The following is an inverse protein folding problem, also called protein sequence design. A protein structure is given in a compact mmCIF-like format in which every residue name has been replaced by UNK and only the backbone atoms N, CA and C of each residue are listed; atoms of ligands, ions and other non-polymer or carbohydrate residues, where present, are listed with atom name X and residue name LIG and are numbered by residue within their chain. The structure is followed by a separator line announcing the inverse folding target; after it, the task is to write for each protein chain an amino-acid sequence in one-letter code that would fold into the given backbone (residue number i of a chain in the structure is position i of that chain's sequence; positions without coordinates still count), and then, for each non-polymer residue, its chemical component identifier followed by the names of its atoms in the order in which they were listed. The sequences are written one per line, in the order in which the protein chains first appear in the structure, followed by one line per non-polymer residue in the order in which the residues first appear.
data_IF_267426172943
#
_entry.id   IF_267426172943
#
_cell.length_a   1.000
_cell.length_b   1.000
_cell.length_c   1.000
_cell.angle_alpha   90.00
_cell.angle_beta   90.00
_cell.angle_gamma   90.00
#
_symmetry.space_group_name_H-M   'P 1'
#
loop_
_entity.id
_entity.type
_entity.pdbx_description
1 polymer ?
#
# COMPACT_ATOMS: atom_id res chain seq x y z
N UNK A 1 13.96 16.46 -28.04
CA UNK A 1 12.97 17.62 -27.39
C UNK A 1 13.75 17.82 -26.14
N UNK A 2 14.48 19.10 -26.39
CA UNK A 2 14.76 20.00 -24.96
C UNK A 2 13.14 20.89 -24.67
N UNK A 3 13.10 20.33 -23.61
CA UNK A 3 12.05 21.30 -22.63
C UNK A 3 13.26 22.33 -22.38
N UNK A 4 12.87 23.47 -22.67
CA UNK A 4 13.88 24.62 -21.79
C UNK A 4 13.17 24.87 -20.72
N UNK A 5 14.29 24.87 -20.18
CA UNK A 5 14.09 25.28 -18.54
C UNK A 5 14.14 26.66 -18.36
N UNK A 6 12.74 27.39 -18.46
CA UNK A 6 12.35 28.63 -18.09
C UNK A 6 12.20 28.59 -17.06
N UNK A 7 13.16 29.32 -16.11
CA UNK A 7 12.86 29.54 -14.23
C UNK A 7 11.09 29.96 -14.18
N UNK A 8 9.92 29.54 -14.19
CA UNK A 8 9.26 29.34 -13.63
C UNK A 8 9.04 29.30 -12.34
N UNK A 9 8.86 30.72 -11.73
CA UNK A 9 9.09 30.60 -9.85
C UNK A 9 7.63 29.97 -9.66
N UNK A 10 7.45 29.50 -8.47
CA UNK A 10 6.61 28.71 -7.69
C UNK A 10 5.50 29.99 -7.82
N UNK A 11 4.46 30.07 -7.98
CA UNK A 11 3.22 31.04 -7.98
C UNK A 11 3.03 31.49 -6.50
N UNK A 12 2.97 32.48 -5.90
CA UNK A 12 2.39 32.48 -4.69
C UNK A 12 1.05 33.06 -4.39
N UNK A 13 0.41 31.97 -3.22
CA UNK A 13 1.34 31.39 -2.01
C UNK A 13 1.50 30.20 -1.74
N UNK A 14 2.08 29.91 -2.81
CA UNK A 14 2.25 28.13 -2.79
C UNK A 14 3.79 28.03 -2.27
N UNK A 15 3.78 26.75 -1.68
CA UNK A 15 5.49 26.27 -1.18
C UNK A 15 5.67 24.90 -2.10
N UNK A 16 6.62 25.17 -2.74
CA UNK A 16 7.26 24.02 -3.26
C UNK A 16 7.89 22.62 -2.16
N UNK A 17 7.43 21.82 -2.32
CA UNK A 17 8.04 20.84 -1.33
C UNK A 17 9.12 19.90 -2.23
N UNK A 18 10.57 19.42 -1.69
CA UNK A 18 11.11 18.20 -1.91
C UNK A 18 10.96 17.23 -1.26
N UNK A 19 10.54 15.64 -2.02
CA UNK A 19 10.00 14.67 -1.33
C UNK A 19 11.85 14.31 -0.88
N UNK A 20 12.35 13.64 0.10
CA UNK A 20 13.90 12.80 -0.21
C UNK A 20 13.91 11.81 -1.00
N UNK A 21 13.18 11.53 -1.61
CA UNK A 21 13.31 10.83 -3.28
C UNK A 21 13.53 11.71 -4.62
N UNK A 22 13.60 13.06 -4.36
CA UNK A 22 13.76 13.73 -5.49
C UNK A 22 12.80 14.18 -6.21
N UNK A 23 11.11 13.72 -5.90
CA UNK A 23 10.16 14.46 -6.90
C UNK A 23 9.94 15.55 -5.84
N UNK A 24 9.43 16.29 -6.75
CA UNK A 24 8.33 17.78 -6.22
C UNK A 24 7.08 17.41 -5.95
N UNK A 25 6.66 18.10 -4.89
CA UNK A 25 4.64 18.27 -4.71
C UNK A 25 5.08 20.34 -4.18
N UNK A 26 3.68 20.15 -4.14
CA UNK A 26 2.94 21.78 -3.82
C UNK A 26 2.26 22.09 -2.45
N UNK A 27 2.46 22.71 -2.36
CA UNK A 27 1.65 22.46 -0.34
C UNK A 27 1.18 24.33 -0.52
N UNK A 28 -0.60 24.60 -0.44
CA UNK A 28 -0.93 25.90 -0.42
C UNK A 28 -1.23 25.75 0.96
N UNK A 29 -0.26 26.44 2.09
CA UNK A 29 -0.61 27.16 3.61
C UNK A 29 -2.08 27.28 3.82
N UNK A 30 -2.70 28.37 3.07
CA UNK A 30 -3.95 28.77 3.56
C UNK A 30 -5.39 27.92 3.60
N UNK A 31 -5.18 27.90 2.39
CA UNK A 31 -6.02 26.40 2.27
C UNK A 31 -5.82 25.10 2.27
N UNK A 32 -4.52 24.80 2.99
CA UNK A 32 -4.13 23.58 3.60
C UNK A 32 -4.48 22.30 2.34
N UNK A 33 -3.93 22.84 0.85
CA UNK A 33 -3.87 21.90 0.49
C UNK A 33 -2.81 21.52 -0.56
N UNK A 34 -2.51 19.97 -0.97
CA UNK A 34 -1.02 19.43 -1.28
C UNK A 34 -1.68 19.01 -2.53
N UNK A 35 -0.52 19.23 -3.80
CA UNK A 35 -0.87 18.84 -5.19
C UNK A 35 0.25 18.15 -5.88
N UNK A 36 0.40 17.39 -6.90
CA UNK A 36 1.20 16.61 -7.50
C UNK A 36 1.58 17.38 -8.64
N UNK A 37 0.72 18.10 -9.09
CA UNK A 37 0.67 18.70 -10.55
C UNK A 37 0.83 20.48 -10.63
N UNK A 38 1.67 20.17 -11.84
CA UNK A 38 2.90 21.44 -11.65
C UNK A 38 2.16 22.86 -11.70
N UNK A 39 2.18 23.29 -11.04
CA UNK A 39 1.35 24.88 -11.05
C UNK A 39 2.37 25.52 -11.28
N UNK A 40 3.56 25.85 -11.80
CA UNK A 40 4.27 26.53 -12.18
C UNK A 40 3.51 26.82 -13.87
N UNK A 41 2.87 25.91 -14.23
CA UNK A 41 2.26 26.21 -15.70
C UNK A 41 0.84 26.87 -15.07
N UNK A 42 0.75 28.23 -15.45
CA UNK A 42 -0.30 28.83 -15.44
C UNK A 42 -2.27 28.09 -15.78
N UNK A 43 -1.87 27.19 -16.65
CA UNK A 43 -3.83 26.19 -16.91
C UNK A 43 -3.57 25.39 -15.76
N UNK A 44 -2.57 24.99 -15.44
CA UNK A 44 -2.60 24.06 -14.16
C UNK A 44 -3.03 24.74 -12.61
N UNK A 45 -2.41 25.76 -12.22
CA UNK A 45 -2.80 26.74 -11.08
C UNK A 45 -4.27 26.97 -11.50
N UNK A 46 -4.60 27.61 -12.60
CA UNK A 46 -5.88 27.70 -13.00
C UNK A 46 -7.06 26.72 -12.52
N UNK A 47 -7.00 25.47 -13.07
CA UNK A 47 -7.59 23.85 -13.01
C UNK A 47 -7.66 23.42 -11.26
N UNK A 48 -6.12 24.02 -10.67
CA UNK A 48 -6.12 23.57 -9.28
C UNK A 48 -7.04 24.83 -8.45
N UNK A 49 -6.83 25.97 -8.47
CA UNK A 49 -7.71 27.06 -8.17
C UNK A 49 -9.01 27.09 -7.81
N UNK A 50 -9.32 26.50 -8.90
CA UNK A 50 -11.21 26.38 -9.16
C UNK A 50 -11.76 25.48 -8.76
N UNK A 51 -10.51 24.08 -8.66
CA UNK A 51 -11.21 22.48 -7.70
C UNK A 51 -10.93 23.27 -6.05
N UNK A 52 -10.26 24.23 -5.36
CA UNK A 52 -10.45 24.34 -4.00
C UNK A 52 -11.47 24.44 -3.34
N UNK A 53 -12.29 25.91 -3.75
CA UNK A 53 -13.86 25.94 -3.21
C UNK A 53 -14.71 24.20 -2.78
N UNK A 54 -14.64 23.58 -3.87
CA UNK A 54 -15.69 22.70 -4.08
C UNK A 54 -15.30 21.52 -3.17
N UNK A 55 -14.25 21.80 -2.23
CA UNK A 55 -14.06 20.37 -1.15
C UNK A 55 -13.45 21.32 0.41
N UNK A 56 -12.84 22.59 -0.05
CA UNK A 56 -13.05 23.60 1.26
C UNK A 56 -14.53 24.33 1.50
N UNK A 57 -15.63 23.40 2.26
CA UNK A 57 -16.28 23.90 2.55
C UNK A 57 -16.21 24.42 3.75
N UNK A 58 -17.03 25.94 4.31
CA UNK A 58 -16.89 26.41 6.10
C UNK A 58 -17.22 25.61 6.90
N UNK A 59 -17.70 24.06 6.92
CA UNK A 59 -17.73 23.01 8.18
C UNK A 59 -16.57 22.13 8.17
N UNK A 60 -15.41 22.92 7.31
CA UNK A 60 -14.10 22.29 8.17
C UNK A 60 -13.47 23.23 9.16
N UNK A 61 -13.55 22.36 10.58
CA UNK A 61 -12.69 23.10 12.00
C UNK A 61 -11.45 23.63 11.71
N UNK A 62 -10.98 24.27 10.49
CA UNK A 62 -9.77 24.83 10.00
C UNK A 62 -8.93 23.60 10.20
N UNK A 63 -9.07 22.62 10.83
CA UNK A 63 -7.93 21.67 11.03
C UNK A 63 -7.80 20.25 9.59
N UNK A 64 -8.52 20.52 8.48
CA UNK A 64 -8.37 19.58 8.10
C UNK A 64 -7.41 19.91 6.90
N UNK A 65 -6.84 18.94 5.93
CA UNK A 65 -5.86 19.12 4.87
C UNK A 65 -6.86 18.62 3.70
N UNK A 66 -6.78 19.14 2.77
CA UNK A 66 -6.72 18.37 1.27
C UNK A 66 -5.43 18.09 0.69
N UNK A 67 -5.47 16.34 -0.23
CA UNK A 67 -4.74 15.96 -1.01
C UNK A 67 -5.74 16.11 -2.31
N UNK A 68 -5.28 17.03 -3.38
CA UNK A 68 -5.89 17.20 -5.18
C UNK A 68 -4.92 16.13 -6.14
N UNK A 69 -5.69 15.74 -6.70
CA UNK A 69 -5.31 14.67 -7.95
C UNK A 69 -5.43 14.86 -8.68
N UNK A 70 -5.01 14.44 -10.49
CA UNK A 70 -5.66 14.78 -11.35
C UNK A 70 -6.15 16.42 -11.94
N UNK A 71 -6.06 16.58 -12.80
CA UNK A 71 -6.14 17.78 -14.16
C UNK A 71 -7.49 18.10 -14.71
N UNK A 72 -8.57 16.82 -14.17
CA UNK A 72 -9.83 16.81 -14.92
C UNK A 72 -10.72 18.01 -13.96
N UNK A 73 -11.29 19.04 -14.79
CA UNK A 73 -12.08 20.43 -13.88
C UNK A 73 -13.29 19.94 -13.35
N UNK A 74 -14.12 18.82 -13.84
CA UNK A 74 -15.28 18.06 -12.83
C UNK A 74 -14.52 17.39 -11.92
N UNK A 75 -15.30 17.20 -10.82
CA UNK A 75 -15.24 16.16 -9.75
C UNK A 75 -15.46 14.95 -10.06
N UNK A 76 -14.53 14.22 -9.58
CA UNK A 76 -14.52 12.85 -10.08
C UNK A 76 -14.70 11.99 -8.64
N UNK A 77 -15.09 10.78 -8.40
CA UNK A 77 -14.85 9.83 -7.14
C UNK A 77 -13.20 10.07 -7.00
N UNK A 78 -12.57 9.66 -5.95
CA UNK A 78 -11.49 9.78 -5.73
C UNK A 78 -10.21 10.96 -6.16
N UNK A 79 -10.45 12.41 -6.55
CA UNK A 79 -9.87 13.04 -6.87
C UNK A 79 -9.64 13.97 -5.90
N UNK A 80 -10.04 13.56 -4.68
CA UNK A 80 -9.42 14.54 -3.56
C UNK A 80 -9.39 13.29 -2.34
N UNK A 81 -8.44 13.69 -1.39
CA UNK A 81 -8.30 12.81 -0.15
C UNK A 81 -8.51 13.72 1.16
N UNK A 82 -8.82 13.92 2.17
CA UNK A 82 -8.99 14.72 3.50
C UNK A 82 -8.22 14.41 4.36
N UNK A 83 -7.67 15.20 4.44
CA UNK A 83 -6.60 14.45 6.03
C UNK A 83 -6.58 15.23 6.93
N UNK A 84 -6.65 14.09 8.34
CA UNK A 84 -6.89 15.25 9.64
C UNK A 84 -5.26 14.61 10.46
N UNK A 85 -4.64 15.76 10.52
CA UNK A 85 -3.00 15.05 10.97
C UNK A 85 -3.62 15.31 12.74
N UNK A 86 -4.52 15.63 13.37
CA UNK A 86 -4.47 15.48 14.76
C UNK A 86 -4.75 13.93 15.42
N UNK A 87 -5.67 13.60 14.60
CA UNK A 87 -6.44 12.02 14.98
C UNK A 87 -5.55 10.98 13.63
N UNK A 88 -4.51 11.36 12.92
CA UNK A 88 -3.82 10.87 12.00
C UNK A 88 -4.62 9.67 11.24
N UNK A 89 -5.54 10.14 10.59
CA UNK A 89 -6.94 10.17 9.48
C UNK A 89 -7.00 10.54 8.15
N UNK A 90 -7.01 9.70 7.14
CA UNK A 90 -7.39 9.93 5.73
C UNK A 90 -8.26 9.49 5.25
N UNK A 91 -9.10 9.82 4.40
CA UNK A 91 -10.21 9.17 3.83
C UNK A 91 -10.60 10.36 2.51
N UNK A 92 -10.92 9.39 1.29
CA UNK A 92 -12.14 9.97 0.38
C UNK A 92 -13.15 10.50 0.63
N UNK A 93 -13.58 10.17 1.95
CA UNK A 93 -15.05 10.84 2.53
C UNK A 93 -14.85 11.50 3.82
N UNK A 94 -15.10 12.87 3.81
CA UNK A 94 -15.20 13.47 4.81
C UNK A 94 -15.39 13.75 6.07
N UNK A 95 -16.58 12.50 6.18
CA UNK A 95 -17.37 12.25 7.43
C UNK A 95 -16.33 11.12 7.88
N UNK A 96 -15.29 10.42 7.50
CA UNK A 96 -14.77 9.03 7.89
C UNK A 96 -13.82 9.62 8.62
N UNK A 97 -13.73 11.24 8.66
CA UNK A 97 -11.79 11.73 9.21
C UNK A 97 -12.22 13.07 9.96
N UNK A 98 -13.70 13.23 9.97
CA UNK A 98 -14.17 14.48 11.26
C UNK A 98 -14.06 13.79 12.38
N UNK A 99 -13.70 15.16 13.52
CA UNK A 99 -13.17 15.16 14.80
C UNK A 99 -14.70 14.37 15.46
N UNK A 100 -16.03 14.92 14.80
CA UNK A 100 -17.30 14.27 15.56
C UNK A 100 -17.71 12.90 15.04
N UNK A 101 -17.26 12.51 14.59
CA UNK A 101 -17.01 11.23 14.31
C UNK A 101 -16.22 10.33 14.50
N UNK A 102 -15.39 10.63 15.00
CA UNK A 102 -13.96 9.71 15.90
C UNK A 102 -14.02 8.53 16.15
N UNK A 103 -15.24 8.70 17.47
CA UNK A 103 -15.66 7.66 18.14
C UNK A 103 -16.70 7.08 17.70
N UNK A 104 -17.44 7.24 16.98
CA UNK A 104 -18.36 6.14 16.15
C UNK A 104 -17.33 5.25 15.05
N UNK A 105 -16.70 5.39 14.68
CA UNK A 105 -15.96 4.72 13.67
C UNK A 105 -15.83 3.20 14.11
N UNK A 106 -16.20 2.35 13.73
CA UNK A 106 -15.19 0.98 13.19
C UNK A 106 -14.08 0.74 13.26
N UNK A 107 -13.51 -0.21 14.61
CA UNK A 107 -12.15 -0.28 14.37
C UNK A 107 -11.16 -0.62 12.99
N UNK A 108 -12.13 -1.49 12.23
CA UNK A 108 -11.97 -1.61 11.28
C UNK A 108 -11.71 -0.45 10.04
N UNK A 109 -12.62 0.49 10.35
CA UNK A 109 -12.44 1.34 8.93
C UNK A 109 -11.65 2.40 9.87
N UNK A 110 -11.56 2.57 11.10
CA UNK A 110 -10.05 3.16 11.66
C UNK A 110 -8.74 2.99 11.47
N UNK A 111 -8.63 1.58 11.13
CA UNK A 111 -7.59 1.08 10.41
C UNK A 111 -7.24 1.47 9.27
N UNK A 112 -8.21 1.23 8.66
CA UNK A 112 -8.05 1.87 6.93
C UNK A 112 -7.80 3.28 6.80
N UNK A 113 -8.24 4.28 7.70
CA UNK A 113 -8.12 5.87 7.52
C UNK A 113 -6.68 6.12 8.05
N UNK A 114 -6.41 5.30 8.93
CA UNK A 114 -4.98 5.47 9.41
C UNK A 114 -4.28 5.00 8.33
N UNK A 115 -3.99 3.61 7.68
CA UNK A 115 -3.12 3.33 6.75
C UNK A 115 -3.29 4.37 5.73
N UNK A 116 -4.37 5.13 5.09
CA UNK A 116 -4.42 6.24 4.19
C UNK A 116 -3.66 7.36 4.61
N UNK A 117 -3.56 8.06 5.79
CA UNK A 117 -3.20 8.67 6.48
C UNK A 117 -1.63 8.67 6.13
N UNK A 118 -0.96 7.26 6.96
CA UNK A 118 0.64 6.85 7.07
C UNK A 118 1.02 6.68 5.43
N UNK A 119 0.46 5.94 4.32
CA UNK A 119 0.35 6.54 2.90
C UNK A 119 0.65 7.87 2.46
N UNK A 120 -0.16 8.79 3.06
CA UNK A 120 -0.37 10.43 2.74
C UNK A 120 1.23 10.95 3.07
N UNK A 121 1.26 10.54 4.72
CA UNK A 121 2.68 11.27 5.08
C UNK A 121 3.96 10.46 4.63
N UNK A 122 3.46 9.57 3.82
CA UNK A 122 4.82 8.80 3.28
C UNK A 122 5.48 9.61 2.07
N UNK A 123 4.06 9.93 1.36
CA UNK A 123 4.31 10.84 0.30
C UNK A 123 4.88 12.62 0.45
N UNK A 124 3.87 13.22 1.51
CA UNK A 124 4.06 14.28 1.42
C UNK A 124 4.73 14.68 3.01
N UNK A 125 5.77 14.46 3.44
CA UNK A 125 6.21 14.28 4.58
C UNK A 125 7.23 15.65 5.16
N UNK A 126 7.07 17.22 3.93
CA UNK A 126 7.82 17.94 3.96
C UNK A 126 6.77 19.50 4.80
N UNK A 127 5.89 19.49 4.33
CA UNK A 127 5.01 20.14 5.02
C UNK A 127 4.63 20.20 6.20
N UNK A 128 4.05 19.14 6.61
CA UNK A 128 3.43 18.55 7.57
C UNK A 128 4.50 17.65 8.75
N UNK A 129 4.79 18.49 10.25
CA UNK A 129 5.61 17.74 11.13
C UNK A 129 4.88 16.01 11.34
N UNK A 130 5.18 15.67 11.88
CA UNK A 130 5.09 14.17 12.31
C UNK A 130 4.54 13.98 13.26
N UNK A 131 3.28 13.33 13.59
CA UNK A 131 2.17 13.07 15.25
C UNK A 131 3.28 12.97 16.04
N UNK A 132 3.05 13.68 17.38
CA UNK A 132 3.71 13.65 18.45
C UNK A 132 3.68 11.94 19.04
N UNK A 133 2.93 11.44 18.84
CA UNK A 133 2.29 10.14 19.51
C UNK A 133 3.18 8.67 18.37
N UNK A 134 3.77 9.21 17.26
CA UNK A 134 3.89 8.22 15.64
C UNK A 134 5.17 7.63 16.16
N UNK A 135 6.12 7.68 16.94
CA UNK A 135 7.34 7.10 17.35
C UNK A 135 6.98 5.73 18.28
N UNK A 136 6.04 6.14 19.32
CA UNK A 136 5.49 5.36 20.50
C UNK A 136 4.60 4.22 19.92
N UNK A 137 3.59 4.63 18.97
CA UNK A 137 3.15 4.07 18.47
C UNK A 137 3.40 2.98 17.18
N UNK A 138 4.49 3.35 16.68
CA UNK A 138 5.54 2.13 16.18
C UNK A 138 5.78 1.65 17.02
N UNK A 139 6.45 1.84 18.06
CA UNK A 139 7.58 1.32 19.02
C UNK A 139 6.80 -0.17 19.13
N UNK A 140 5.40 0.32 19.96
CA UNK A 140 4.69 -0.53 20.87
C UNK A 140 4.18 -1.75 19.55
N UNK A 141 3.59 -1.45 18.41
CA UNK A 141 3.43 -2.37 17.34
C UNK A 141 4.67 -3.13 17.30
N UNK A 142 5.60 -2.63 17.20
CA UNK A 142 7.47 -3.79 16.94
C UNK A 142 7.56 -4.67 18.05
N UNK A 143 7.54 -4.06 19.18
CA UNK A 143 7.19 -4.81 20.33
C UNK A 143 6.39 -6.05 20.35
N UNK A 144 5.09 -6.01 20.53
CA UNK A 144 3.60 -6.83 19.90
C UNK A 144 4.04 -8.09 18.96
N UNK A 145 4.78 -7.75 17.78
CA UNK A 145 5.22 -8.14 16.60
C UNK A 145 6.44 -9.17 17.03
N UNK A 146 7.48 -8.52 17.51
CA UNK A 146 8.68 -9.35 18.01
C UNK A 146 8.19 -10.13 18.76
N UNK A 147 7.31 -9.66 20.52
CA UNK A 147 6.64 -10.92 20.89
C UNK A 147 6.02 -11.84 20.12
N UNK A 148 4.95 -11.47 19.63
CA UNK A 148 4.20 -12.71 18.67
C UNK A 148 4.98 -13.99 17.76
N UNK A 149 6.08 -12.98 17.41
CA UNK A 149 7.40 -14.19 16.59
C UNK A 149 7.77 -15.13 17.61
N UNK A 150 8.12 -14.16 18.68
CA UNK A 150 8.82 -15.51 20.29
C UNK A 150 7.76 -16.91 20.49
N UNK A 151 6.44 -16.13 20.78
CA UNK A 151 5.31 -17.10 21.51
C UNK A 151 5.15 -18.06 20.24
N UNK A 152 4.69 -17.18 18.93
CA UNK A 152 4.08 -18.00 18.00
C UNK A 152 5.27 -18.43 16.53
N UNK A 153 6.18 -18.62 17.11
CA UNK A 153 7.02 -18.84 16.41
C UNK A 153 6.62 -19.24 14.66
N UNK A 154 6.96 -20.03 13.77
CA UNK A 154 6.81 -20.27 12.58
C UNK A 154 5.12 -19.72 11.71
N UNK A 155 4.14 -20.04 13.20
CA UNK A 155 2.79 -19.59 13.15
C UNK A 155 2.21 -18.15 13.09
N UNK A 156 2.95 -17.31 13.04
CA UNK A 156 2.97 -15.52 13.27
C UNK A 156 3.00 -15.39 11.99
N UNK A 157 2.25 -14.06 12.08
CA UNK A 157 1.47 -13.58 11.08
C UNK A 157 1.27 -12.45 10.36
N UNK A 158 2.19 -11.91 11.79
CA UNK A 158 2.79 -10.32 12.08
C UNK A 158 3.35 -9.49 11.03
N UNK A 159 3.68 -8.09 10.38
CA UNK A 159 4.39 -8.23 9.16
C UNK A 159 5.59 -8.05 8.89
N UNK A 160 6.38 -7.90 10.28
CA UNK A 160 8.03 -7.94 10.31
C UNK A 160 8.27 -9.52 11.42
N UNK A 161 9.77 -9.85 10.95
CA UNK A 161 10.16 -10.88 11.77
C UNK A 161 10.99 -10.38 12.58
N UNK A 162 11.31 -11.63 13.52
CA UNK A 162 11.80 -10.92 14.99
C UNK A 162 13.03 -10.62 14.31
N UNK A 163 14.00 -10.58 13.48
CA UNK A 163 15.13 -9.75 13.22
C UNK A 163 15.23 -8.38 12.49
N UNK A 164 13.70 -8.60 11.99
CA UNK A 164 13.63 -7.46 11.55
C UNK A 164 12.89 -6.39 12.58
N UNK A 165 11.87 -6.64 13.57
CA UNK A 165 11.75 -5.79 13.99
C UNK A 165 12.80 -5.25 15.56
N UNK A 166 13.62 -6.45 15.71
CA UNK A 166 15.05 -5.97 16.13
C UNK A 166 15.81 -4.64 15.22
N UNK A 167 16.24 -4.75 14.11
CA UNK A 167 16.67 -4.03 13.65
C UNK A 167 15.85 -2.66 13.52
N UNK A 168 14.66 -2.56 13.18
CA UNK A 168 13.76 -1.57 13.48
C UNK A 168 13.64 -0.75 14.96
N UNK A 169 13.87 -1.53 15.51
CA UNK A 169 13.50 -1.28 17.14
C UNK A 169 14.78 -0.14 17.25
N UNK A 170 16.16 -0.95 17.21
CA UNK A 170 17.63 -0.14 16.69
C UNK A 170 17.37 0.93 16.65
N UNK A 171 17.22 1.19 15.22
CA UNK A 171 16.88 2.46 14.69
C UNK A 171 15.91 3.70 15.16
N UNK A 172 14.90 2.94 15.75
CA UNK A 172 13.98 3.89 16.05
C UNK A 172 14.69 4.91 17.50
N UNK A 173 15.20 3.96 18.48
CA UNK A 173 16.32 4.23 19.28
C UNK A 173 17.01 5.10 18.82
N UNK A 174 18.19 4.82 18.09
CA UNK A 174 18.91 6.23 17.54
C UNK A 174 18.23 7.23 16.38
N UNK A 175 17.29 7.54 15.72
CA UNK A 175 16.72 8.21 15.27
C UNK A 175 16.32 9.11 16.17
N UNK A 176 16.15 9.03 17.55
CA UNK A 176 15.72 10.16 18.13
C UNK A 176 16.73 10.85 19.05
N UNK A 177 18.41 10.21 18.77
CA UNK A 177 19.00 11.34 18.94
C UNK A 177 19.69 12.33 18.16
N UNK A 178 18.81 12.26 16.78
CA UNK A 178 18.68 13.82 15.98
C UNK A 178 17.11 13.96 16.28
N UNK A 179 17.34 15.02 16.90
CA UNK A 179 16.21 16.20 17.79
C UNK A 179 16.22 17.13 16.45
N UNK A 180 15.28 16.27 15.86
CA UNK A 180 14.60 17.48 14.89
C UNK A 180 13.58 16.67 13.83
N UNK A 181 12.65 17.71 13.41
CA UNK A 181 11.46 17.23 12.20
C UNK A 181 12.25 17.25 11.02
N UNK A 182 12.72 15.82 10.53
CA UNK A 182 13.42 15.39 9.29
C UNK A 182 12.69 14.64 8.37
N UNK A 183 12.33 15.36 7.36
CA UNK A 183 11.17 14.49 6.52
C UNK A 183 11.53 13.08 6.10
N UNK A 184 13.06 12.91 5.95
CA UNK A 184 13.91 11.18 6.16
C UNK A 184 12.85 10.26 7.32
N UNK A 185 13.24 11.40 8.31
CA UNK A 185 12.44 10.14 10.02
C UNK A 185 11.04 9.95 9.56
N UNK A 186 10.36 11.55 8.81
CA UNK A 186 8.74 11.11 8.41
C UNK A 186 8.37 9.94 7.95
N UNK A 187 9.09 9.97 6.45
CA UNK A 187 8.91 9.17 5.30
C UNK A 187 9.04 7.54 6.11
N UNK A 188 10.32 7.12 7.15
CA UNK A 188 10.64 6.03 7.58
C UNK A 188 9.66 5.66 8.64
N UNK A 189 9.09 6.82 9.46
CA UNK A 189 8.34 6.30 10.56
C UNK A 189 6.83 6.04 9.43
N UNK A 190 6.41 6.97 8.83
CA UNK A 190 5.11 6.26 7.89
C UNK A 190 5.03 4.86 7.36
N UNK A 191 6.03 4.56 6.90
CA UNK A 191 6.34 3.64 6.08
C UNK A 191 6.19 2.58 7.14
N UNK A 192 6.60 2.49 8.42
CA UNK A 192 6.43 0.94 9.12
C UNK A 192 5.16 1.49 9.65
N UNK A 193 4.33 3.26 10.34
CA UNK A 193 3.22 2.91 11.01
C UNK A 193 1.82 2.16 9.36
N UNK A 194 2.36 2.26 8.23
CA UNK A 194 1.79 1.72 6.87
C UNK A 194 1.25 0.52 7.07
N UNK A 195 2.70 -0.08 7.41
CA UNK A 195 3.01 -1.75 7.53
C UNK A 195 1.61 -1.74 8.70
N UNK A 196 2.16 -1.73 9.40
CA UNK A 196 1.41 -1.74 10.84
C UNK A 196 -0.67 -1.96 10.61
N UNK A 197 -0.74 -0.67 9.87
CA UNK A 197 -1.84 -0.49 9.85
C UNK A 197 -2.41 -1.23 8.64
N UNK A 198 -1.94 -1.40 7.68
CA UNK A 198 -2.22 -2.63 6.40
C UNK A 198 -2.48 -3.42 6.80
N UNK A 199 -1.62 -4.04 8.19
CA UNK A 199 -2.04 -5.80 8.89
C UNK A 199 -3.06 -5.35 9.23
N UNK A 200 -2.83 -4.83 10.23
CA UNK A 200 -4.60 -4.62 11.15
C UNK A 200 -5.68 -4.76 10.34
N UNK A 201 -5.79 -3.76 9.22
CA UNK A 201 -6.80 -4.12 8.28
C UNK A 201 -6.90 -5.27 7.64
N UNK A 202 -6.03 -6.13 7.22
CA UNK A 202 -6.15 -7.40 6.38
C UNK A 202 -5.94 -8.51 7.70
N UNK A 203 -5.74 -8.23 8.83
CA UNK A 203 -6.39 -9.53 10.11
C UNK A 203 -7.69 -8.99 10.31
N UNK A 204 -8.31 -7.93 10.14
CA UNK A 204 -9.78 -7.33 10.43
C UNK A 204 -9.68 -7.15 12.22
N UNK A 205 -8.24 -6.30 12.46
CA UNK A 205 -7.80 -5.69 14.01
C UNK A 205 -9.07 -5.29 15.10
N UNK A 206 -9.04 -5.51 15.42
CA UNK A 206 -10.46 -5.01 16.55
C UNK A 206 -12.05 -5.76 16.17
N UNK A 207 -12.42 -6.25 14.98
CA UNK A 207 -13.35 -6.55 14.81
C UNK A 207 -13.75 -7.69 15.24
N UNK A 208 -13.00 -9.18 15.52
CA UNK A 208 -13.19 -10.58 15.86
C UNK A 208 -13.18 -10.44 17.64
N UNK A 209 -13.87 -11.33 18.48
CA UNK A 209 -13.47 -12.18 19.89
C UNK A 209 -12.43 -12.84 19.51
N UNK A 210 -12.06 -12.80 20.68
CA UNK A 210 -10.70 -14.14 20.74
C UNK A 210 -11.21 -15.33 20.11
N UNK A 211 -12.45 -16.08 20.65
CA UNK A 211 -12.55 -16.98 19.56
C UNK A 211 -13.31 -17.11 18.53
N UNK A 212 -13.41 -15.90 17.72
CA UNK A 212 -13.36 -15.73 16.53
C UNK A 212 -12.21 -15.61 15.77
N UNK A 213 -11.12 -14.90 16.47
CA UNK A 213 -9.85 -14.58 15.79
C UNK A 213 -9.36 -15.63 15.43
N UNK A 214 -9.29 -16.73 16.76
CA UNK A 214 -8.33 -18.33 16.57
C UNK A 214 -9.09 -19.10 15.78
N UNK A 215 -10.70 -19.31 15.37
CA UNK A 215 -11.39 -19.60 14.21
C UNK A 215 -10.76 -18.93 12.68
N UNK A 216 -10.76 -18.08 13.15
CA UNK A 216 -10.47 -16.94 11.53
C UNK A 216 -8.77 -17.21 11.03
N UNK A 217 -7.83 -17.65 12.16
CA UNK A 217 -6.43 -17.79 11.80
C UNK A 217 -6.05 -19.34 11.66
N UNK A 218 -6.90 -20.35 12.34
CA UNK A 218 -7.24 -21.46 12.11
C UNK A 218 -7.65 -22.01 10.86
N UNK A 219 -8.40 -21.13 10.43
CA UNK A 219 -9.42 -21.38 8.75
C UNK A 219 -8.21 -20.95 7.94
N UNK A 220 -7.38 -20.24 7.87
CA UNK A 220 -6.26 -19.10 7.13
C UNK A 220 -5.18 -20.03 7.39
N UNK A 221 -5.07 -20.76 7.94
CA UNK A 221 -3.44 -21.69 8.49
C UNK A 221 -3.76 -23.18 7.45
N UNK A 222 -4.99 -23.32 7.43
CA UNK A 222 -5.48 -24.62 6.24
C UNK A 222 -5.07 -24.22 4.64
N UNK A 223 -3.76 -24.97 4.74
CA UNK A 223 -4.50 -24.94 2.78
C UNK A 223 -5.73 -24.77 2.50
N UNK A 224 -5.94 -23.16 1.44
CA UNK A 224 -7.21 -23.18 1.15
C UNK A 224 -6.93 -24.19 -0.08
N UNK A 225 -7.80 -25.75 0.12
CA UNK A 225 -8.07 -26.86 -0.77
C UNK A 225 -8.66 -25.51 -2.08
N UNK A 226 -8.30 -25.66 -3.28
CA UNK A 226 -8.46 -25.11 -4.11
C UNK A 226 -9.91 -25.31 -5.18
N UNK A 227 -10.91 -24.17 -4.25
CA UNK A 227 -12.25 -24.47 -4.78
C UNK A 227 -11.93 -23.59 -6.30
N UNK A 228 -12.44 -23.76 -7.38
CA UNK A 228 -12.25 -23.04 -9.08
C UNK A 228 -13.00 -21.82 -8.44
N UNK A 229 -12.10 -20.65 -8.52
CA UNK A 229 -13.21 -19.60 -8.48
C UNK A 229 -14.40 -19.04 -8.85
N UNK A 230 -15.33 -19.04 -8.42
CA UNK A 230 -16.75 -18.88 -9.25
C UNK A 230 -16.81 -17.34 -9.27
N UNK A 231 -17.48 -16.78 -10.40
CA UNK A 231 -18.15 -15.68 -10.37
C UNK A 231 -17.08 -14.56 -11.48
N UNK A 232 -17.19 -14.96 -12.91
CA UNK A 232 -17.84 -13.57 -13.57
C UNK A 232 -18.00 -14.46 -14.98
N UNK A 233 -18.94 -13.55 -16.37
CA UNK A 233 -19.91 -14.05 -16.79
C UNK A 233 -19.32 -15.34 -17.05
N UNK A 234 -20.72 -16.06 -17.14
CA UNK A 234 -20.74 -17.92 -16.73
C UNK A 234 -20.53 -18.35 -18.76
N UNK A 235 -20.33 -17.84 -19.75
CA UNK A 235 -20.67 -18.17 -21.26
C UNK A 235 -19.33 -17.88 -22.07
N UNK A 236 -18.99 -17.19 -21.43
CA UNK A 236 -17.54 -16.69 -22.35
C UNK A 236 -16.61 -16.75 -21.63
N UNK A 237 -16.33 -17.09 -20.20
CA UNK A 237 -15.45 -17.73 -19.27
C UNK A 237 -15.36 -19.72 -19.56
N UNK A 238 -16.64 -19.94 -19.75
CA UNK A 238 -16.85 -21.54 -19.74
C UNK A 238 -16.11 -21.73 -21.15
N UNK A 239 -16.07 -21.25 -22.36
CA UNK A 239 -15.30 -21.21 -23.57
C UNK A 239 -14.39 -21.11 -23.63
N UNK A 240 -13.94 -20.15 -23.25
CA UNK A 240 -12.26 -20.18 -22.98
C UNK A 240 -11.50 -20.88 -21.80
N UNK A 241 -12.20 -21.86 -21.25
CA UNK A 241 -11.85 -22.13 -19.72
C UNK A 241 -11.84 -23.63 -20.20
N UNK A 242 -13.04 -24.17 -22.03
CA UNK A 242 -12.40 -24.86 -22.00
C UNK A 242 -11.51 -25.45 -23.14
N UNK A 243 -11.08 -24.07 -23.60
CA UNK A 243 -10.45 -23.93 -24.87
C UNK A 243 -9.15 -24.11 -24.25
N UNK A 244 -8.68 -23.40 -23.16
CA UNK A 244 -7.63 -23.56 -22.24
C UNK A 244 -7.11 -24.80 -21.40
N UNK A 245 -8.48 -25.48 -21.07
CA UNK A 245 -8.24 -27.03 -20.60
C UNK A 245 -8.01 -27.94 -21.53
N UNK A 246 -8.56 -27.79 -23.15
CA UNK A 246 -8.16 -28.72 -23.91
C UNK A 246 -7.17 -28.90 -24.68
N UNK A 247 -6.49 -26.92 -24.85
CA UNK A 247 -5.17 -27.10 -25.53
C UNK A 247 -4.32 -27.00 -25.13
N UNK A 248 -4.14 -26.60 -23.34
CA UNK A 248 -3.15 -26.01 -22.46
C UNK A 248 -3.05 -27.01 -21.32
N UNK A 249 -3.84 -27.83 -21.59
CA UNK A 249 -4.01 -28.75 -20.48
C UNK A 249 -4.55 -28.29 -18.88
N UNK A 250 -4.83 -27.58 -19.19
CA UNK A 250 -5.37 -26.60 -17.90
C UNK A 250 -4.34 -26.10 -17.05
N UNK A 251 -2.80 -26.12 -17.82
CA UNK A 251 -1.34 -25.41 -17.18
C UNK A 251 -1.34 -23.81 -17.01
N UNK A 252 -2.55 -23.13 -18.03
CA UNK A 252 -2.35 -21.65 -17.83
C UNK A 252 -3.52 -21.63 -16.06
N UNK A 253 -4.61 -22.45 -16.08
CA UNK A 253 -4.73 -22.40 -14.43
C UNK A 253 -3.88 -22.61 -13.48
N UNK A 254 -3.23 -23.43 -13.23
CA UNK A 254 -2.15 -23.76 -12.23
C UNK A 254 -1.19 -22.43 -11.75
N UNK A 255 -0.67 -21.95 -13.07
CA UNK A 255 0.30 -20.97 -13.11
C UNK A 255 -0.50 -19.98 -12.22
N UNK A 256 -1.83 -19.28 -12.80
CA UNK A 256 -2.69 -18.28 -12.14
C UNK A 256 -3.01 -18.90 -10.72
N UNK A 257 -2.91 -19.87 -10.43
CA UNK A 257 -3.53 -20.25 -8.94
C UNK A 257 -1.82 -20.16 -7.99
N UNK A 258 -0.89 -20.32 -8.97
CA UNK A 258 0.73 -20.12 -8.06
C UNK A 258 0.86 -18.78 -8.01
N UNK A 259 0.94 -17.96 -9.25
CA UNK A 259 0.96 -16.68 -8.92
C UNK A 259 0.11 -16.05 -8.17
N UNK A 260 -1.41 -15.98 -7.82
CA UNK A 260 -2.18 -15.57 -6.95
C UNK A 260 -1.95 -16.21 -5.79
N UNK A 261 -1.50 -17.42 -5.77
CA UNK A 261 -0.74 -17.87 -4.11
C UNK A 261 0.63 -17.12 -3.49
N UNK A 262 1.75 -17.33 -4.42
CA UNK A 262 2.78 -16.18 -3.98
C UNK A 262 2.53 -14.93 -4.20
N UNK A 263 1.35 -14.08 -4.73
CA UNK A 263 1.26 -13.37 -4.73
C UNK A 263 -0.04 -12.44 -3.21
N UNK A 264 -0.09 -13.15 -3.22
CA UNK A 264 -1.11 -13.53 -1.26
C UNK A 264 -0.34 -12.84 -0.70
N UNK A 265 -0.19 -11.46 0.23
CA UNK A 265 0.68 -10.90 1.12
C UNK A 265 -0.05 -11.67 2.67
N UNK A 266 1.35 -12.52 3.14
CA UNK A 266 0.65 -13.04 4.44
C UNK A 266 1.48 -13.05 5.37
N UNK A 267 1.64 -11.61 5.63
CA UNK A 267 2.26 -10.85 6.74
C UNK A 267 3.78 -10.55 6.24
N UNK A 268 4.38 -11.51 5.59
CA UNK A 268 6.06 -11.30 5.82
C UNK A 268 6.65 -11.46 4.52
N UNK A 269 7.08 -10.06 3.97
CA UNK A 269 7.78 -9.87 2.65
C UNK A 269 8.86 -10.42 2.46
N UNK A 270 9.60 -11.25 3.71
CA UNK A 270 10.65 -11.88 3.70
C UNK A 270 10.23 -13.52 2.80
N UNK A 271 8.59 -13.92 3.24
CA UNK A 271 8.49 -14.96 3.02
C UNK A 271 7.36 -14.64 2.05
N UNK A 272 7.38 -13.66 1.23
CA UNK A 272 6.51 -13.52 -0.45
C UNK A 272 7.90 -13.53 -1.20
N UNK A 273 8.73 -12.67 -0.58
CA UNK A 273 10.08 -13.21 -1.71
C UNK A 273 10.68 -14.68 -2.01
N UNK A 274 10.99 -15.36 -0.72
CA UNK A 274 11.18 -16.63 -0.53
C UNK A 274 10.39 -17.75 -0.96
N UNK A 275 8.90 -17.49 -1.01
CA UNK A 275 7.98 -18.18 -2.23
C UNK A 275 7.84 -17.58 -3.66
N UNK A 276 8.00 -16.82 -4.06
CA UNK A 276 8.27 -15.99 -5.30
C UNK A 276 9.88 -16.69 -5.79
N UNK A 277 10.90 -16.67 -4.98
CA UNK A 277 12.50 -17.14 -5.64
C UNK A 277 12.15 -18.86 -5.86
N UNK A 278 11.45 -19.20 -4.81
CA UNK A 278 11.41 -20.85 -5.33
C UNK A 278 10.29 -21.07 -5.88
N UNK A 279 8.91 -20.60 -6.40
CA UNK A 279 8.07 -21.03 -7.61
C UNK A 279 9.13 -20.12 -8.69
N UNK A 280 9.79 -19.07 -9.01
CA UNK A 280 10.50 -18.92 -10.14
C UNK A 280 11.21 -20.19 -10.15
N UNK A 281 12.39 -20.14 -9.21
CA UNK A 281 13.38 -21.44 -9.62
C UNK A 281 12.60 -23.03 -9.94
N UNK A 282 11.46 -23.22 -9.72
CA UNK A 282 10.35 -24.27 -9.91
C UNK A 282 10.14 -23.70 -11.53
N UNK A 283 10.00 -22.62 -11.91
CA UNK A 283 9.45 -22.24 -13.19
C UNK A 283 10.55 -22.35 -14.22
N UNK A 284 11.77 -22.19 -13.87
CA UNK A 284 13.25 -22.08 -14.65
C UNK A 284 13.35 -23.10 -14.66
N UNK A 285 13.48 -24.76 -13.71
CA UNK A 285 13.30 -25.92 -13.74
C UNK A 285 12.40 -26.65 -14.53
N UNK A 286 11.35 -26.45 -14.53
CA UNK A 286 9.98 -26.75 -15.72
C UNK A 286 10.80 -26.66 -16.86
N UNK A 287 11.12 -25.30 -17.26
CA UNK A 287 11.08 -24.77 -18.40
C UNK A 287 12.32 -25.76 -19.01
N UNK A 288 13.42 -25.59 -17.87
CA UNK A 288 14.55 -26.55 -18.58
C UNK A 288 14.37 -27.81 -18.73
N UNK A 289 13.48 -28.89 -18.17
CA UNK A 289 13.23 -30.03 -18.64
C UNK A 289 12.45 -29.96 -20.02
N UNK A 290 11.21 -29.02 -20.38
CA UNK A 290 10.93 -29.15 -21.70
C UNK A 290 11.95 -28.67 -22.37
N UNK A 291 12.32 -27.94 -22.40
CA UNK A 291 13.60 -27.75 -23.82
C UNK A 291 14.69 -29.18 -23.60
N UNK A 292 15.18 -30.05 -22.54
CA UNK A 292 16.06 -31.03 -22.72
C UNK A 292 14.99 -31.87 -23.85
N UNK A 293 13.13 -32.31 -23.15
CA UNK A 293 12.69 -33.00 -23.71
C UNK A 293 12.93 -32.73 -25.47
N UNK A 294 12.39 -31.14 -25.77
CA UNK A 294 12.00 -31.10 -26.77
C UNK A 294 13.35 -30.91 -28.13
N UNK A 295 14.61 -30.81 -27.40
CA UNK A 295 15.58 -31.18 -28.13
C UNK A 295 15.76 -32.56 -28.40
N UNK A 296 15.63 -33.25 -27.78
CA UNK A 296 15.82 -34.73 -27.29
C UNK A 296 15.08 -35.73 -29.12
N UNK A 297 13.61 -35.14 -28.66
CA UNK A 297 12.48 -35.58 -29.76
C UNK A 297 13.14 -35.21 -31.21
N UNK A 298 13.61 -33.73 -31.57
CA UNK A 298 13.98 -33.42 -32.64
C UNK A 298 14.95 -33.84 -33.05
N UNK A 299 16.07 -34.28 -32.21
CA UNK A 299 17.03 -35.33 -32.49
C UNK A 299 16.91 -36.51 -33.39
N UNK A 300 15.95 -37.02 -32.34
CA UNK A 300 15.18 -38.36 -32.49
C UNK A 300 14.69 -38.52 -34.36
N UNK A 301 14.25 -37.54 -34.36
CA UNK A 301 13.32 -37.20 -35.59
C UNK A 301 13.97 -36.84 -36.73
N UNK A 302 14.94 -36.16 -36.58
CA UNK A 302 16.52 -35.72 -37.68
C UNK A 302 17.09 -36.85 -37.64
N UNK A 303 17.28 -38.33 -36.97
CA UNK A 303 18.11 -39.40 -37.22
C UNK A 303 17.09 -40.67 -38.07
N UNK A 304 15.54 -39.79 -38.00
CA UNK A 304 14.55 -40.83 -38.39
C UNK A 304 14.68 -40.60 -40.27
N UNK A 305 14.91 -39.53 -40.65
CA UNK A 305 14.52 -39.32 -41.85
C UNK A 305 16.01 -39.31 -42.43
#
# INVERSE_FOLDING_TARGET
MHHDISSTTVPSPWIACIHPQGWMYFFHPEFRVVTTEDIRHPHVLDIVMNKIPQYTSEDTDGELEFQLCGLSPQPLPFDHMVINHKHALASHKLQEVQNKNMTSLAAHQFSRARNHYWQYMSRYPVHMPMPENAVQEAVDALVWYFTDNLVSGANSTVPFSKGECEELLRLLQHSNIYSGSSPSKTVFLAWILKEVYSFRYAEHYGKFTEKQSREFRNQNAKPRRHEPARHSSALKDKLLNVFLVAFFFGIPWTYVAHVKSASTYKGRLANVRKTWDAYITRLVQEYTNFLLIVSRLSLIMTMRT
#
